data_IF_652790324519
#
_entry.id   IF_652790324519
#
_cell.length_a   1.000
_cell.length_b   1.000
_cell.length_c   1.000
_cell.angle_alpha   90.00
_cell.angle_beta   90.00
_cell.angle_gamma   90.00
#
_symmetry.space_group_name_H-M   'P 1'
#
loop_
_entity.id
_entity.type
_entity.pdbx_description
1 polymer ?
#
# COMPACT_ATOMS: atom_id res chain seq x y z
N UNK A 1 38.28 -7.24 -38.71
CA UNK A 1 37.93 -7.08 -37.66
C UNK A 1 36.52 -7.61 -36.68
N UNK A 2 36.15 -8.61 -36.38
CA UNK A 2 34.51 -8.29 -35.46
C UNK A 2 34.51 -7.93 -34.91
N UNK A 3 32.82 -7.26 -35.11
CA UNK A 3 32.11 -6.28 -33.80
C UNK A 3 31.21 -7.31 -33.45
N UNK A 4 31.54 -7.78 -31.94
CA UNK A 4 30.43 -8.74 -31.15
C UNK A 4 29.90 -7.97 -30.48
N UNK A 5 28.79 -7.38 -30.46
CA UNK A 5 27.24 -6.80 -29.93
C UNK A 5 26.85 -7.23 -28.62
N UNK A 6 27.51 -7.25 -28.05
CA UNK A 6 26.41 -7.64 -26.66
C UNK A 6 25.52 -6.78 -25.74
N UNK A 7 24.08 -7.60 -26.01
CA UNK A 7 22.66 -7.00 -25.03
C UNK A 7 22.96 -7.19 -23.86
N UNK A 8 23.24 -5.94 -22.66
CA UNK A 8 23.37 -6.13 -21.57
C UNK A 8 21.85 -5.48 -21.24
N UNK A 9 20.99 -6.60 -20.26
CA UNK A 9 19.42 -6.32 -19.82
C UNK A 9 19.91 -5.79 -18.73
N UNK A 10 19.44 -4.19 -18.76
CA UNK A 10 19.67 -3.44 -16.70
C UNK A 10 17.87 -3.52 -16.44
N UNK A 11 18.21 -3.93 -15.30
CA UNK A 11 17.27 -4.80 -14.59
C UNK A 11 17.08 -3.19 -13.15
N UNK A 12 15.77 -2.96 -13.72
CA UNK A 12 15.43 -1.35 -13.01
C UNK A 12 15.19 -1.42 -11.51
N UNK A 13 15.80 -0.67 -10.64
CA UNK A 13 15.72 -0.82 -9.07
C UNK A 13 14.36 -0.50 -8.65
N UNK A 14 13.62 -1.62 -8.11
CA UNK A 14 12.29 -1.00 -7.43
C UNK A 14 12.21 -0.69 -5.80
N UNK A 15 11.61 0.80 -6.16
CA UNK A 15 11.35 1.17 -5.08
C UNK A 15 10.42 0.70 -3.67
N UNK A 16 10.47 -0.16 -2.64
CA UNK A 16 9.70 -0.74 -2.19
C UNK A 16 9.32 0.58 -1.19
N UNK A 17 7.86 1.06 -1.47
CA UNK A 17 7.27 2.29 -0.29
C UNK A 17 6.75 0.98 0.82
N UNK A 18 7.52 1.25 2.16
CA UNK A 18 6.82 0.73 3.56
C UNK A 18 5.95 1.48 3.61
N UNK A 19 4.44 0.38 4.06
CA UNK A 19 3.39 0.99 4.22
C UNK A 19 3.51 0.98 6.04
N UNK A 20 3.38 2.08 6.49
CA UNK A 20 3.31 2.60 7.73
C UNK A 20 2.13 1.49 8.73
N UNK A 21 3.66 0.77 9.59
CA UNK A 21 2.27 0.13 10.90
C UNK A 21 3.24 0.44 12.26
N UNK A 22 2.34 1.44 12.86
CA UNK A 22 3.05 1.59 14.05
C UNK A 22 2.89 0.64 15.01
N UNK A 23 3.79 1.21 15.91
CA UNK A 23 4.48 0.88 17.16
C UNK A 23 4.10 -0.32 17.76
N UNK A 24 5.40 -1.34 18.04
CA UNK A 24 5.32 -1.90 19.43
C UNK A 24 6.82 -2.66 19.38
N UNK A 25 7.37 -2.83 20.95
CA UNK A 25 8.53 -2.69 20.91
C UNK A 25 9.23 -1.82 21.01
N UNK A 26 9.70 -0.92 21.77
CA UNK A 26 11.03 -0.65 22.82
C UNK A 26 11.56 -1.90 23.86
N UNK A 27 12.42 -2.21 22.79
CA UNK A 27 13.82 -3.13 23.68
C UNK A 27 14.73 -3.30 22.66
N UNK A 28 15.80 -2.94 23.30
CA UNK A 28 16.77 -3.38 22.55
C UNK A 28 18.00 -2.48 21.57
N UNK A 29 18.30 -1.28 21.95
CA UNK A 29 19.16 -0.44 21.84
C UNK A 29 20.29 -0.31 22.82
N UNK A 30 21.31 -0.83 23.00
CA UNK A 30 22.43 -0.93 23.93
C UNK A 30 23.31 -1.89 22.54
N UNK A 31 24.64 -0.82 22.69
CA UNK A 31 26.09 -1.38 21.93
C UNK A 31 26.27 -0.72 20.59
N UNK A 32 27.45 -0.22 20.39
CA UNK A 32 28.26 1.16 20.46
C UNK A 32 28.15 2.04 19.58
N UNK A 33 28.16 3.05 19.90
CA UNK A 33 28.59 4.56 18.82
C UNK A 33 30.08 4.25 18.59
N UNK A 34 30.74 4.23 17.64
CA UNK A 34 32.24 4.54 17.34
C UNK A 34 32.04 5.71 17.08
N UNK A 35 32.27 6.73 18.04
CA UNK A 35 33.42 8.24 17.33
C UNK A 35 34.21 8.31 17.62
N UNK A 36 35.14 8.44 15.84
CA UNK A 36 36.09 8.39 15.93
C UNK A 36 36.55 9.64 16.36
N UNK A 37 37.00 9.85 17.25
CA UNK A 37 37.64 11.61 17.75
C UNK A 37 39.30 11.20 17.33
N UNK A 38 39.24 12.36 16.29
CA UNK A 38 40.72 12.72 16.15
C UNK A 38 41.07 14.26 16.99
N UNK A 39 42.33 13.73 16.82
CA UNK A 39 43.20 14.60 18.29
C UNK A 39 43.31 16.27 18.02
N UNK A 40 43.07 17.07 18.46
CA UNK A 40 43.43 18.70 17.81
C UNK A 40 44.09 19.17 18.98
N UNK A 41 45.73 19.15 18.45
CA UNK A 41 46.48 20.18 19.29
C UNK A 41 46.49 21.40 18.96
N UNK A 42 46.53 22.39 19.81
CA UNK A 42 46.25 23.88 19.39
C UNK A 42 46.54 24.48 20.81
N UNK A 43 47.37 25.39 20.51
CA UNK A 43 48.62 26.51 21.47
C UNK A 43 47.45 27.50 21.97
N UNK A 44 47.68 28.30 22.62
CA UNK A 44 46.70 29.30 23.54
C UNK A 44 46.64 30.69 22.48
N UNK A 45 45.46 31.51 22.63
CA UNK A 45 45.25 32.94 21.91
C UNK A 45 44.69 32.29 20.81
N UNK A 46 43.69 32.51 20.48
CA UNK A 46 42.52 33.42 19.98
C UNK A 46 40.98 33.47 19.72
N UNK A 47 40.42 34.31 20.15
CA UNK A 47 39.46 34.97 20.85
C UNK A 47 37.97 34.65 19.81
N UNK A 48 36.83 34.30 21.09
CA UNK A 48 35.57 34.42 20.70
C UNK A 48 34.72 34.59 19.39
N UNK A 49 34.24 34.11 18.49
CA UNK A 49 33.54 34.70 17.45
C UNK A 49 32.12 33.79 17.60
N UNK A 50 30.93 34.40 18.21
CA UNK A 50 29.72 33.21 18.23
C UNK A 50 29.31 33.82 16.51
N UNK A 51 29.49 32.92 16.36
CA UNK A 51 28.38 32.36 14.91
C UNK A 51 27.34 31.59 15.27
N UNK A 52 26.17 32.52 15.09
CA UNK A 52 24.73 32.16 15.50
C UNK A 52 24.00 31.20 14.24
N UNK A 53 24.65 30.91 13.34
CA UNK A 53 24.43 30.04 11.71
C UNK A 53 25.88 29.11 11.42
N UNK A 54 26.19 28.76 12.14
CA UNK A 54 26.87 27.57 12.29
C UNK A 54 26.35 26.11 11.67
N UNK A 55 26.06 25.82 10.38
CA UNK A 55 25.58 24.99 9.87
C UNK A 55 27.05 23.84 10.03
N UNK A 56 26.76 22.70 10.78
CA UNK A 56 27.88 21.71 10.97
C UNK A 56 28.00 21.35 9.49
N UNK A 57 29.38 21.77 8.88
CA UNK A 57 29.78 20.59 7.30
C UNK A 57 30.34 19.44 7.96
N UNK A 58 30.06 19.06 8.79
CA UNK A 58 29.74 17.29 8.85
C UNK A 58 28.70 16.71 8.11
N UNK A 59 28.98 15.84 7.18
CA UNK A 59 28.04 14.79 6.86
C UNK A 59 27.63 14.04 7.80
N UNK A 60 26.55 14.11 8.38
CA UNK A 60 25.49 13.41 9.08
C UNK A 60 25.71 12.35 8.06
N UNK A 61 26.43 11.40 8.47
CA UNK A 61 26.77 9.88 7.79
C UNK A 61 25.77 8.95 8.34
N UNK A 62 24.39 8.41 8.32
CA UNK A 62 24.28 7.44 8.63
C UNK A 62 23.87 6.14 8.21
N UNK A 63 24.77 5.17 8.79
CA UNK A 63 25.04 4.22 8.14
C UNK A 63 24.43 3.53 8.84
N UNK A 64 23.33 2.76 7.79
CA UNK A 64 22.74 1.41 7.45
C UNK A 64 23.15 -0.05 7.65
N UNK A 65 23.61 -0.62 8.47
CA UNK A 65 24.42 -2.25 8.09
C UNK A 65 23.03 -3.10 8.16
N UNK A 66 22.62 -3.32 7.35
CA UNK A 66 21.59 -4.01 6.87
C UNK A 66 22.29 -5.61 8.05
N UNK A 67 21.90 -5.76 8.93
CA UNK A 67 21.91 -7.20 10.03
C UNK A 67 20.76 -8.26 8.74
N UNK A 68 21.29 -9.44 8.30
CA UNK A 68 20.53 -9.86 7.60
C UNK A 68 19.10 -10.60 8.63
N UNK A 69 17.95 -10.41 8.74
CA UNK A 69 17.26 -11.19 9.44
C UNK A 69 17.13 -12.08 8.79
N UNK A 70 17.80 -13.32 9.52
CA UNK A 70 17.47 -14.91 8.59
C UNK A 70 16.09 -15.41 8.64
N UNK A 71 15.14 -14.24 9.32
CA UNK A 71 13.90 -14.96 9.58
C UNK A 71 13.05 -14.48 7.69
N UNK A 72 12.19 -15.51 7.62
CA UNK A 72 11.44 -15.32 6.32
C UNK A 72 10.39 -14.30 6.58
N UNK A 73 10.59 -13.10 5.35
CA UNK A 73 9.44 -11.70 5.43
C UNK A 73 8.21 -11.70 5.05
N UNK A 74 7.38 -11.57 5.50
CA UNK A 74 6.01 -11.84 4.93
C UNK A 74 5.89 -10.46 3.94
N UNK A 75 6.25 -10.68 2.79
CA UNK A 75 5.58 -10.15 1.86
C UNK A 75 4.40 -9.70 1.37
N UNK A 76 3.60 -8.33 1.37
CA UNK A 76 2.30 -8.56 0.81
C UNK A 76 2.53 -7.59 -0.90
N UNK A 77 2.09 -8.23 -1.76
CA UNK A 77 1.94 -7.77 -3.22
C UNK A 77 0.83 -7.41 -4.06
N UNK A 78 0.48 -6.22 -4.65
CA UNK A 78 -0.38 -5.96 -5.36
C UNK A 78 -0.64 -6.55 -6.91
N UNK A 79 -1.18 -7.57 -7.29
CA UNK A 79 -1.23 -7.67 -8.84
C UNK A 79 -2.33 -7.19 -9.23
N UNK A 80 -2.30 -5.94 -10.22
CA UNK A 80 -3.56 -5.53 -11.09
C UNK A 80 -3.48 -5.39 -12.72
N UNK A 81 -4.83 -6.11 -12.87
CA UNK A 81 -5.01 -6.69 -13.93
C UNK A 81 -6.33 -5.90 -15.14
N UNK A 82 -6.24 -5.68 -16.06
CA UNK A 82 -7.46 -5.32 -16.80
C UNK A 82 -8.25 -6.78 -17.20
N UNK A 83 -9.62 -6.24 -16.61
CA UNK A 83 -10.67 -7.64 -17.14
C UNK A 83 -11.51 -7.10 -17.83
N UNK A 84 -11.50 -8.23 -18.78
CA UNK A 84 -12.23 -8.35 -20.13
C UNK A 84 -13.85 -9.00 -19.87
N UNK A 85 -14.77 -8.30 -19.20
CA UNK A 85 -16.17 -9.21 -19.01
C UNK A 85 -16.96 -9.18 -19.92
N UNK A 86 -17.59 -10.19 -19.74
CA UNK A 86 -19.01 -10.13 -20.98
C UNK A 86 -20.23 -10.48 -20.80
N UNK A 87 -21.24 -9.79 -21.66
CA UNK A 87 -22.30 -9.77 -21.77
C UNK A 87 -22.62 -9.11 -20.26
N UNK A 88 -23.58 -9.39 -19.62
CA UNK A 88 -23.97 -8.57 -18.30
C UNK A 88 -22.80 -7.64 -16.71
N UNK A 89 -21.57 -8.76 -17.34
CA UNK A 89 -20.90 -8.65 -16.31
C UNK A 89 -20.40 -7.30 -15.69
N UNK A 90 -20.51 -6.57 -16.80
CA UNK A 90 -19.83 -4.96 -16.23
C UNK A 90 -21.30 -4.42 -16.12
N UNK A 91 -22.47 -4.63 -15.64
CA UNK A 91 -23.24 -4.13 -15.60
C UNK A 91 -23.71 -4.63 -13.97
N UNK A 92 -23.39 -6.19 -13.88
CA UNK A 92 -22.79 -6.49 -12.43
C UNK A 92 -22.30 -5.67 -11.52
N UNK A 93 -20.89 -5.66 -12.13
CA UNK A 93 -19.88 -4.69 -11.39
C UNK A 93 -20.40 -3.19 -11.12
N UNK A 94 -20.63 -2.81 -12.23
CA UNK A 94 -21.65 -1.37 -11.96
C UNK A 94 -22.52 -1.62 -10.47
N UNK A 95 -23.37 -2.52 -11.00
CA UNK A 95 -24.31 -2.47 -9.75
C UNK A 95 -23.84 -2.94 -8.31
N UNK A 96 -23.16 -3.47 -7.88
CA UNK A 96 -21.93 -4.02 -7.29
C UNK A 96 -21.46 -2.47 -6.38
N UNK A 97 -20.95 -1.72 -6.97
CA UNK A 97 -19.99 -0.80 -6.56
C UNK A 97 -21.26 0.31 -6.31
N UNK A 98 -22.35 0.74 -6.70
CA UNK A 98 -23.08 1.11 -6.36
C UNK A 98 -23.78 0.48 -5.19
N UNK A 99 -24.36 -0.56 -4.97
CA UNK A 99 -24.89 -0.79 -3.41
C UNK A 99 -23.91 -0.52 -2.47
N UNK A 100 -22.13 -0.88 -2.77
CA UNK A 100 -21.01 -0.54 -2.10
C UNK A 100 -21.01 0.99 -1.40
N UNK A 101 -21.50 1.89 -2.63
CA UNK A 101 -21.82 3.76 -2.33
C UNK A 101 -22.58 3.98 -1.49
N UNK A 102 -23.76 2.78 -1.69
CA UNK A 102 -24.83 3.20 -0.93
C UNK A 102 -24.80 2.73 0.64
N UNK A 103 -24.60 1.51 0.55
CA UNK A 103 -24.24 0.80 2.37
C UNK A 103 -23.43 2.46 2.74
N UNK A 104 -22.46 2.59 1.97
CA UNK A 104 -21.52 3.43 3.10
C UNK A 104 -21.98 5.05 2.93
N UNK A 105 -22.59 5.24 2.15
CA UNK A 105 -23.82 6.71 2.77
C UNK A 105 -24.49 6.34 3.68
N UNK A 106 -25.26 5.31 3.63
CA UNK A 106 -25.99 5.27 4.62
C UNK A 106 -25.37 5.27 6.14
N UNK A 107 -24.14 4.41 6.23
CA UNK A 107 -23.93 4.78 7.41
C UNK A 107 -23.12 5.83 7.65
N UNK A 108 -22.68 6.19 7.06
CA UNK A 108 -22.42 8.11 6.90
C UNK A 108 -23.40 9.08 7.24
N UNK A 109 -24.21 8.63 6.96
CA UNK A 109 -25.56 10.03 7.09
C UNK A 109 -25.94 9.00 8.60
N UNK A 110 -26.07 7.99 8.93
CA UNK A 110 -26.95 7.53 10.46
C UNK A 110 -25.36 7.74 11.42
N UNK A 111 -24.03 7.81 11.20
CA UNK A 111 -23.31 7.59 12.31
C UNK A 111 -22.93 9.63 12.31
N UNK A 112 -23.08 10.39 11.26
CA UNK A 112 -23.39 11.75 11.57
C UNK A 112 -24.93 12.89 12.32
N UNK A 113 -25.50 11.53 12.12
CA UNK A 113 -27.24 11.88 13.09
C UNK A 113 -26.50 11.11 14.71
N UNK A 114 -26.19 10.60 15.05
CA UNK A 114 -25.72 9.96 16.04
C UNK A 114 -24.57 10.89 17.01
N UNK A 115 -24.07 11.00 16.31
CA UNK A 115 -23.06 11.96 16.60
C UNK A 115 -23.32 12.97 16.95
N UNK A 116 -24.36 14.11 15.94
CA UNK A 116 -25.49 14.97 16.83
C UNK A 116 -26.03 14.89 18.11
N UNK A 117 -26.46 13.46 18.54
CA UNK A 117 -26.90 13.13 19.61
C UNK A 117 -26.33 12.82 20.65
N UNK A 118 -24.80 12.68 20.78
CA UNK A 118 -23.39 12.45 21.29
C UNK A 118 -23.72 11.20 21.55
N UNK A 119 -24.05 10.18 21.06
CA UNK A 119 -23.91 8.69 20.51
C UNK A 119 -22.85 8.43 19.97
N UNK A 120 -22.33 6.98 20.74
CA UNK A 120 -21.09 6.40 19.73
C UNK A 120 -21.69 5.04 18.41
N UNK A 121 -22.02 4.83 17.78
CA UNK A 121 -21.98 4.11 16.79
C UNK A 121 -20.98 2.85 16.69
N UNK A 122 -20.89 1.89 16.54
CA UNK A 122 -20.04 0.71 16.15
C UNK A 122 -19.87 0.30 15.44
N UNK A 123 -19.10 -0.31 14.95
CA UNK A 123 -19.38 -1.09 13.11
C UNK A 123 -19.64 -2.71 13.55
N UNK A 124 -19.87 -2.80 14.80
CA UNK A 124 -20.82 -4.21 15.12
C UNK A 124 -22.30 -4.11 14.90
N UNK A 125 -22.54 -2.77 15.41
CA UNK A 125 -24.15 -2.34 15.12
C UNK A 125 -24.17 -1.58 13.95
N UNK A 126 -23.45 -1.46 13.06
CA UNK A 126 -23.89 -1.24 11.42
C UNK A 126 -23.96 -2.46 10.65
N UNK A 127 -22.89 -3.38 11.35
CA UNK A 127 -23.42 -5.04 10.92
C UNK A 127 -24.93 -5.45 10.71
N UNK A 128 -24.74 -5.40 12.27
CA UNK A 128 -26.24 -5.92 12.29
C UNK A 128 -27.53 -5.35 11.86
N UNK A 129 -27.32 -3.82 11.50
CA UNK A 129 -28.22 -2.98 10.73
C UNK A 129 -28.56 -3.41 9.66
N UNK A 130 -27.32 -3.56 8.90
CA UNK A 130 -26.84 -3.87 7.67
C UNK A 130 -27.97 -4.89 7.07
N UNK A 131 -28.47 -5.95 7.44
CA UNK A 131 -29.25 -7.22 7.53
C UNK A 131 -31.10 -6.69 7.37
N UNK A 132 -31.28 -5.66 8.39
CA UNK A 132 -33.01 -4.71 8.29
C UNK A 132 -32.71 -3.83 7.12
N UNK A 133 -31.59 -3.41 6.78
CA UNK A 133 -31.22 -2.45 5.23
C UNK A 133 -31.45 -3.01 4.36
N UNK A 134 -31.38 -4.41 4.41
CA UNK A 134 -31.37 -5.32 2.94
C UNK A 134 -32.80 -5.89 2.61
N UNK A 135 -33.29 -6.12 4.08
CA UNK A 135 -35.09 -6.28 3.76
C UNK A 135 -36.00 -5.23 3.76
N UNK A 136 -35.32 -3.98 3.88
CA UNK A 136 -36.22 -2.45 3.79
C UNK A 136 -35.77 -2.46 1.95
N UNK A 137 -34.51 -2.44 1.48
CA UNK A 137 -34.35 -2.46 0.02
C UNK A 137 -33.63 -3.51 -0.22
N UNK A 138 -33.99 -4.32 -1.09
CA UNK A 138 -33.57 -5.68 -1.45
C UNK A 138 -32.15 -5.38 -2.00
N UNK A 139 -32.41 -4.38 -3.18
CA UNK A 139 -31.06 -4.24 -4.13
C UNK A 139 -29.75 -4.42 -3.60
N UNK A 140 -29.28 -4.20 -3.08
CA UNK A 140 -27.95 -4.39 -1.84
C UNK A 140 -27.83 -5.90 -2.05
N UNK A 141 -28.35 -6.53 -1.95
CA UNK A 141 -28.62 -7.58 -2.10
C UNK A 141 -27.83 -8.28 -3.30
N UNK A 142 -27.62 -8.05 -3.95
CA UNK A 142 -27.56 -7.94 -5.54
C UNK A 142 -25.51 -7.73 -5.33
N UNK A 143 -25.09 -7.22 -4.65
CA UNK A 143 -23.63 -7.31 -4.22
C UNK A 143 -23.42 -7.90 -2.94
N UNK A 144 -22.02 -8.57 -3.81
CA UNK A 144 -21.32 -9.72 -2.56
C UNK A 144 -21.79 -9.32 -1.07
N UNK A 145 -21.85 -9.88 0.04
CA UNK A 145 -21.95 -9.68 1.08
C UNK A 145 -20.90 -9.21 1.89
N UNK A 146 -19.98 -9.82 1.90
CA UNK A 146 -18.46 -9.33 2.14
C UNK A 146 -17.75 -7.71 1.68
N UNK A 147 -18.63 -7.29 0.06
CA UNK A 147 -18.08 -6.44 -0.39
C UNK A 147 -18.94 -4.97 0.44
N UNK A 148 -20.25 -5.37 0.99
CA UNK A 148 -20.63 -4.50 1.83
C UNK A 148 -20.33 -4.30 2.93
N UNK A 149 -19.97 -5.12 3.95
CA UNK A 149 -19.26 -5.51 5.07
C UNK A 149 -17.51 -4.64 5.02
N UNK A 150 -17.20 -4.39 3.81
CA UNK A 150 -15.91 -3.81 3.53
C UNK A 150 -16.43 -2.45 3.50
N UNK A 151 -17.53 -2.18 3.08
CA UNK A 151 -17.94 -0.66 3.02
C UNK A 151 -18.02 0.00 4.39
N UNK A 152 -18.77 -0.74 5.31
CA UNK A 152 -19.05 -0.48 7.11
C UNK A 152 -17.29 -0.35 7.27
N UNK A 153 -16.68 -1.45 7.24
CA UNK A 153 -15.22 -1.59 7.83
C UNK A 153 -14.37 0.04 7.12
N UNK A 154 -14.41 0.44 6.10
CA UNK A 154 -13.87 1.25 5.15
C UNK A 154 -14.25 2.77 5.92
N UNK A 155 -15.56 2.74 6.46
CA UNK A 155 -15.59 3.64 6.75
C UNK A 155 -15.39 4.00 8.57
N UNK A 156 -15.48 2.94 9.52
CA UNK A 156 -15.08 3.09 10.30
C UNK A 156 -13.19 3.18 10.92
N UNK A 157 -12.63 2.61 9.46
CA UNK A 157 -10.88 3.46 9.42
C UNK A 157 -11.29 4.55 8.96
N UNK A 158 -11.88 5.22 8.03
CA UNK A 158 -12.14 6.41 7.89
C UNK A 158 -12.21 7.46 8.96
N UNK A 159 -12.96 7.00 9.79
CA UNK A 159 -13.31 8.26 11.45
C UNK A 159 -12.11 7.51 12.36
N UNK A 160 -11.58 6.32 12.34
CA UNK A 160 -10.19 6.06 12.86
C UNK A 160 -8.98 7.29 12.96
N UNK A 161 -8.90 6.87 11.32
CA UNK A 161 -7.68 7.98 10.81
C UNK A 161 -8.17 9.59 11.01
N UNK A 162 -9.12 10.10 10.69
CA UNK A 162 -9.69 11.10 11.34
C UNK A 162 -9.29 11.76 12.76
N UNK A 163 -9.81 10.76 13.40
CA UNK A 163 -9.44 11.38 15.41
C UNK A 163 -8.26 11.34 15.29
N UNK A 164 -7.32 9.87 14.43
CA UNK A 164 -6.11 10.17 14.59
C UNK A 164 -5.35 11.42 14.17
N UNK A 165 -5.99 12.70 13.63
CA UNK A 165 -5.49 13.19 12.71
C UNK A 165 -4.91 13.39 11.37
N UNK A 166 -5.32 11.59 11.04
CA UNK A 166 -4.47 11.32 9.92
C UNK A 166 -4.90 11.47 8.22
N UNK A 167 -6.03 11.82 8.30
CA UNK A 167 -7.02 11.86 7.46
C UNK A 167 -8.24 13.02 7.60
N UNK A 168 -8.38 14.12 6.37
CA UNK A 168 -10.31 14.80 6.86
C UNK A 168 -11.26 13.77 7.73
N UNK A 169 -12.51 14.85 7.90
CA UNK A 169 -13.48 14.01 7.90
C UNK A 169 -14.39 13.18 6.57
N UNK A 170 -14.70 11.79 7.40
CA UNK A 170 -15.10 11.26 6.09
C UNK A 170 -16.06 11.97 4.81
N UNK A 171 -16.23 11.69 3.90
CA UNK A 171 -17.09 12.46 2.94
C UNK A 171 -18.39 11.61 2.07
N UNK A 172 -18.91 11.77 1.37
CA UNK A 172 -20.42 11.07 0.98
C UNK A 172 -19.44 10.90 -0.54
N UNK A 173 -19.81 9.55 -0.79
CA UNK A 173 -18.90 8.65 -1.85
C UNK A 173 -19.75 9.17 -3.09
N UNK A 174 -19.86 9.64 -4.26
CA UNK A 174 -20.18 10.16 -5.44
C UNK A 174 -19.89 9.11 -6.29
N UNK A 175 -20.91 8.57 -7.13
CA UNK A 175 -20.91 7.82 -8.57
C UNK A 175 -20.59 8.37 -9.88
N UNK A 176 -19.26 7.53 -10.38
CA UNK A 176 -18.23 7.74 -11.14
C UNK A 176 -16.95 7.95 -10.31
N UNK A 177 -16.86 8.30 -9.00
CA UNK A 177 -15.61 8.66 -7.88
C UNK A 177 -15.37 7.35 -7.47
N UNK A 178 -14.26 6.94 -7.49
CA UNK A 178 -13.59 5.98 -7.10
C UNK A 178 -14.63 4.71 -7.04
N UNK A 179 -15.46 4.05 -8.02
CA UNK A 179 -16.46 3.11 -7.64
C UNK A 179 -15.83 1.80 -8.17
N UNK A 180 -15.87 0.86 -6.81
CA UNK A 180 -14.73 -0.25 -6.85
C UNK A 180 -15.75 -0.86 -5.57
N UNK A 181 -15.16 -2.55 -5.54
CA UNK A 181 -15.99 -2.90 -5.00
C UNK A 181 -14.95 -4.60 -4.18
N UNK A 182 -14.33 -4.63 -3.02
CA UNK A 182 -13.69 -5.92 -2.67
C UNK A 182 -14.05 -6.91 -1.92
N UNK A 183 -14.06 -8.02 -2.46
CA UNK A 183 -14.10 -9.33 -2.20
C UNK A 183 -12.54 -9.68 -1.24
N UNK A 184 -13.38 -10.41 0.20
CA UNK A 184 -12.15 -10.70 1.30
C UNK A 184 -12.16 -11.52 2.08
N UNK A 185 -12.95 -12.83 1.29
CA UNK A 185 -13.22 -14.19 1.73
C UNK A 185 -12.16 -14.98 0.75
N UNK A 186 -11.08 -15.83 1.03
CA UNK A 186 -10.20 -15.93 -0.17
C UNK A 186 -10.98 -18.09 -0.18
N UNK A 187 -11.67 -18.47 0.66
CA UNK A 187 -12.99 -18.99 0.23
C UNK A 187 -13.21 -19.07 -1.45
N UNK A 188 -13.88 -17.95 -0.88
CA UNK A 188 -14.88 -17.62 -2.74
C UNK A 188 -14.34 -16.71 -3.86
N UNK A 189 -12.75 -16.77 -3.64
CA UNK A 189 -12.22 -16.07 -4.74
C UNK A 189 -11.01 -17.38 -5.51
N UNK A 190 -11.35 -17.72 -6.81
CA UNK A 190 -10.92 -18.62 -7.50
C UNK A 190 -9.79 -18.04 -8.16
N UNK A 191 -8.46 -18.31 -8.38
CA UNK A 191 -7.65 -17.79 -9.58
C UNK A 191 -7.41 -18.97 -10.85
N UNK A 192 -7.65 -18.78 -11.84
CA UNK A 192 -7.40 -19.67 -12.82
C UNK A 192 -6.56 -19.25 -13.54
N UNK A 193 -5.40 -19.34 -13.23
CA UNK A 193 -3.84 -18.60 -14.22
C UNK A 193 -3.74 -18.99 -15.73
N UNK A 194 -4.01 -20.38 -15.58
CA UNK A 194 -4.20 -21.26 -17.13
C UNK A 194 -5.04 -20.57 -17.86
N UNK A 195 -6.59 -20.51 -17.71
CA UNK A 195 -7.27 -19.84 -18.53
C UNK A 195 -7.43 -18.27 -18.31
N UNK A 196 -6.56 -17.73 -17.47
CA UNK A 196 -6.91 -16.49 -17.48
C UNK A 196 -7.99 -15.76 -17.06
N UNK A 197 -8.57 -16.30 -15.99
CA UNK A 197 -10.09 -15.97 -15.70
C UNK A 197 -9.78 -16.11 -14.01
N UNK A 198 -10.60 -15.20 -13.25
CA UNK A 198 -10.76 -15.02 -11.86
C UNK A 198 -12.58 -15.28 -11.28
N UNK A 199 -12.55 -15.99 -10.73
CA UNK A 199 -14.07 -16.18 -10.01
C UNK A 199 -14.18 -15.42 -8.97
N UNK A 200 -14.77 -14.30 -9.15
CA UNK A 200 -15.74 -13.38 -7.83
C UNK A 200 -17.16 -13.72 -7.58
N UNK A 201 -17.74 -13.82 -6.53
CA UNK A 201 -18.87 -14.07 -6.10
C UNK A 201 -20.13 -13.38 -6.77
N UNK A 202 -21.41 -13.74 -7.33
CA UNK A 202 -22.06 -13.00 -8.17
C UNK A 202 -22.03 -13.16 -9.59
N UNK A 203 -20.32 -12.76 -9.77
CA UNK A 203 -19.99 -12.07 -11.44
C UNK A 203 -19.40 -13.52 -11.72
N UNK A 204 -18.93 -14.47 -11.15
CA UNK A 204 -18.93 -15.56 -11.83
C UNK A 204 -17.41 -15.49 -12.19
N UNK A 205 -16.95 -16.38 -13.36
CA UNK A 205 -16.09 -16.10 -14.11
C UNK A 205 -15.49 -15.03 -15.12
N UNK A 206 -14.26 -14.69 -14.52
CA UNK A 206 -14.37 -13.18 -15.57
C UNK A 206 -12.97 -13.52 -16.05
N UNK A 207 -12.96 -13.66 -17.27
CA UNK A 207 -11.07 -13.01 -18.14
C UNK A 207 -10.80 -12.31 -17.57
N UNK A 208 -9.45 -12.33 -17.52
CA UNK A 208 -8.39 -10.89 -17.22
C UNK A 208 -7.11 -10.73 -18.79
N UNK A 209 -6.75 -9.64 -18.54
CA UNK A 209 -5.51 -9.81 -19.44
C UNK A 209 -4.55 -9.82 -18.61
N UNK A 210 -3.83 -11.14 -18.80
CA UNK A 210 -2.31 -11.40 -17.84
C UNK A 210 -1.33 -10.61 -18.73
N UNK A 211 -0.85 -10.27 -17.60
CA UNK A 211 0.91 -9.65 -17.61
C UNK A 211 1.93 -10.21 -17.09
N UNK A 212 1.97 -10.92 -15.80
CA UNK A 212 2.65 -11.48 -14.88
C UNK A 212 2.13 -12.57 -13.91
N UNK A 213 2.75 -13.39 -13.57
CA UNK A 213 1.93 -14.53 -12.76
C UNK A 213 2.32 -14.47 -11.23
N UNK A 214 0.71 -14.84 -11.01
CA UNK A 214 0.33 -14.07 -9.35
C UNK A 214 0.75 -15.15 -8.67
N UNK A 215 2.09 -15.24 -7.56
CA UNK A 215 2.72 -15.42 -6.18
C UNK A 215 1.83 -15.50 -5.07
N UNK A 216 1.45 -16.39 -4.42
CA UNK A 216 1.86 -16.65 -3.26
C UNK A 216 -0.03 -16.60 -2.84
N UNK A 217 -0.08 -16.83 -1.71
CA UNK A 217 -1.90 -16.70 -1.29
C UNK A 217 -2.76 -15.56 -1.45
N UNK A 218 -3.39 -15.78 -1.81
CA UNK A 218 -4.83 -14.56 -2.31
C UNK A 218 -5.76 -13.94 -0.99
N UNK A 219 -5.30 -13.28 0.00
CA UNK A 219 -6.54 -12.52 1.15
C UNK A 219 -7.48 -11.96 0.58
N UNK A 220 -7.44 -11.30 -0.51
CA UNK A 220 -8.62 -10.06 -0.75
C UNK A 220 -8.42 -9.99 -2.50
N UNK A 221 -9.62 -9.98 -3.04
CA UNK A 221 -9.66 -8.99 -4.11
C UNK A 221 -10.31 -7.42 -4.22
N UNK A 222 -9.89 -6.77 -4.28
CA UNK A 222 -10.82 -5.16 -5.27
C UNK A 222 -10.64 -5.31 -6.52
N UNK A 223 -11.81 -5.13 -7.49
CA UNK A 223 -12.40 -4.90 -8.67
C UNK A 223 -12.95 -3.30 -8.63
N UNK A 224 -12.59 -2.46 -9.72
CA UNK A 224 -12.49 -1.15 -9.34
C UNK A 224 -12.48 -0.88 -11.47
N UNK A 225 -13.00 0.48 -11.19
CA UNK A 225 -13.54 1.09 -12.79
C UNK A 225 -12.32 2.37 -12.60
N UNK A 226 -12.12 2.58 -13.96
CA UNK A 226 -10.68 3.39 -13.97
C UNK A 226 -10.59 3.81 -15.58
N UNK A 227 -10.39 4.97 -16.21
CA UNK A 227 -10.70 5.38 -17.39
C UNK A 227 -11.27 4.62 -18.01
N UNK A 228 -12.66 4.45 -17.87
CA UNK A 228 -13.57 3.39 -18.51
C UNK A 228 -13.64 1.76 -18.78
N UNK A 229 -12.41 1.63 -18.04
CA UNK A 229 -12.29 0.11 -18.03
C UNK A 229 -12.19 -0.34 -16.81
N UNK A 230 -12.12 -2.22 -16.30
CA UNK A 230 -12.67 -2.71 -14.93
C UNK A 230 -11.52 -3.08 -14.84
N UNK A 231 -10.97 -3.29 -13.86
CA UNK A 231 -9.33 -3.54 -13.32
C UNK A 231 -9.68 -4.39 -11.77
N UNK A 232 -9.18 -5.67 -12.15
CA UNK A 232 -8.67 -6.43 -11.05
C UNK A 232 -7.47 -6.56 -10.39
N UNK A 233 -7.48 -5.63 -8.80
CA UNK A 233 -6.31 -5.95 -7.85
C UNK A 233 -6.70 -6.92 -6.73
N UNK A 234 -5.38 -8.28 -7.26
CA UNK A 234 -5.60 -9.13 -6.47
C UNK A 234 -3.88 -8.91 -5.64
N UNK A 235 -4.67 -8.69 -3.86
CA UNK A 235 -3.45 -9.14 -2.99
C UNK A 235 -2.97 -9.95 -2.76
N UNK A 236 -1.91 -10.42 -3.04
CA UNK A 236 -1.07 -11.55 -2.42
C UNK A 236 0.15 -11.55 -1.15
N UNK A 237 0.18 -12.89 -0.36
CA UNK A 237 0.71 -12.76 0.44
C UNK A 237 1.51 -13.95 0.29
N UNK A 238 2.88 -13.78 0.54
CA UNK A 238 3.91 -15.15 0.38
C UNK A 238 5.02 -14.88 1.59
N UNK A 239 5.88 -15.47 1.64
CA UNK A 239 6.95 -15.28 2.47
C UNK A 239 8.33 -15.63 1.51
N UNK A 240 8.93 -14.73 1.45
CA UNK A 240 10.12 -14.49 0.84
C UNK A 240 11.30 -14.33 1.83
N UNK A 241 12.16 -15.25 1.18
CA UNK A 241 13.64 -15.18 2.17
C UNK A 241 13.91 -13.89 1.63
N UNK A 242 14.70 -13.04 2.65
CA UNK A 242 15.30 -11.41 2.31
C UNK A 242 16.42 -12.07 1.08
N UNK A 243 16.79 -10.88 0.35
CA UNK A 243 17.30 -11.32 -1.19
C UNK A 243 18.92 -11.18 -0.18
N UNK A 244 19.67 -12.11 -0.50
CA UNK A 244 21.16 -12.60 -0.27
C UNK A 244 21.83 -11.19 -1.17
N UNK A 245 21.86 -9.58 -0.70
CA UNK A 245 22.83 -9.03 -1.92
C UNK A 245 24.45 -10.01 -1.80
N UNK A 246 24.81 -10.05 -2.98
CA UNK A 246 26.04 -10.74 -2.80
C UNK A 246 27.34 -9.75 -2.47
N UNK A 247 26.98 -8.96 -2.20
CA UNK A 247 28.32 -7.37 -2.07
C UNK A 247 28.50 -7.51 -0.68
N UNK A 248 29.64 -7.40 -0.44
CA UNK A 248 29.84 -7.30 1.36
C UNK A 248 30.49 -5.33 1.22
N UNK A 249 30.23 -4.66 -0.25
CA UNK A 249 30.64 -3.06 0.15
C UNK A 249 28.76 -2.85 0.31
N UNK A 250 28.86 -1.78 0.83
CA UNK A 250 27.95 -0.71 1.02
C UNK A 250 27.89 0.70 -0.19
N UNK A 251 26.86 0.43 -0.88
CA UNK A 251 27.02 2.18 -1.94
C UNK A 251 26.45 2.90 -1.10
N UNK A 252 26.86 4.29 -1.55
CA UNK A 252 26.04 5.50 -0.88
C UNK A 252 25.67 6.25 -1.88
N UNK A 253 24.46 6.60 -1.84
CA UNK A 253 23.27 7.16 -2.91
C UNK A 253 23.29 8.46 -2.63
N UNK A 254 23.71 9.46 -2.98
CA UNK A 254 23.46 10.94 -2.85
C UNK A 254 22.15 11.56 -4.21
N UNK A 255 21.57 12.18 -3.75
CA UNK A 255 20.34 12.66 -4.95
C UNK A 255 20.20 14.20 -4.27
N UNK A 256 20.95 14.93 -5.49
CA UNK A 256 21.13 15.86 -5.51
C UNK A 256 19.61 16.65 -6.70
N UNK A 257 19.43 18.27 -6.72
CA UNK A 257 19.20 19.02 -7.53
C UNK A 257 19.69 19.45 -9.07
N UNK A 258 21.42 19.37 -8.19
CA UNK A 258 21.87 19.78 -9.48
C UNK A 258 22.32 18.08 -10.55
N UNK A 259 22.69 17.48 -9.59
CA UNK A 259 22.57 15.83 -10.46
C UNK A 259 21.31 14.79 -9.41
N UNK A 260 20.98 14.23 -10.76
CA UNK A 260 19.88 13.83 -9.83
C UNK A 260 20.18 12.46 -9.33
N UNK A 261 21.31 11.64 -9.39
CA UNK A 261 22.28 10.90 -8.87
C UNK A 261 23.72 11.05 -8.73
N UNK A 262 24.57 11.01 -7.34
CA UNK A 262 25.47 10.17 -7.61
C UNK A 262 26.04 9.04 -6.52
N UNK A 263 26.86 8.06 -6.56
CA UNK A 263 27.23 7.29 -6.56
C UNK A 263 28.51 7.29 -5.59
N UNK A 264 29.14 6.47 -4.86
CA UNK A 264 30.05 6.44 -4.48
C UNK A 264 31.69 6.28 -5.24
N UNK A 265 31.07 5.25 -6.34
CA UNK A 265 31.96 4.93 -7.04
C UNK A 265 32.06 5.14 -8.36
N UNK A 266 31.60 6.04 -8.80
CA UNK A 266 32.16 6.61 -9.84
C UNK A 266 32.37 8.39 -10.24
N UNK A 267 33.34 8.02 -10.31
CA UNK A 267 34.58 9.10 -10.47
C UNK A 267 34.14 9.77 -11.94
N UNK A 268 33.88 10.67 -12.10
CA UNK A 268 32.80 11.86 -13.47
C UNK A 268 33.45 11.23 -14.76
N UNK A 269 32.88 10.91 -15.68
CA UNK A 269 32.82 10.89 -17.30
C UNK A 269 31.80 12.28 -17.60
N UNK A 270 32.56 12.93 -18.24
CA UNK A 270 32.15 14.18 -19.17
C UNK A 270 30.93 13.82 -19.79
#
# INVERSE_FOLDING_TARGET
>A
MYVIALTVDLDQPRLKVGADLGKDRLQFLKSPAVEDTAAVFGYQHQMNMHSKHAVSSVPKVLAFVPRPDQNASMERQAFQFELMPNGEQPRQMSRSAGCVRYVYNQALALKKERYEKQEKLTRFELDKMLVGWKQETPWPSEAPAHALQQALLGLDRAYTNFFRKRAEFPKFHKKGIRDSFRESDPKCIKLDQVNRRIQVPKLGWVRYRNRREVLGEIPSVTVSLSAGKWFVSISTRREVEPPLHPSTSSVGLDWGMARFYTDAEHQDQL
#
